data_IF_852387474295
#
_entry.id   IF_852387474295
#
_cell.length_a   1.000
_cell.length_b   1.000
_cell.length_c   1.000
_cell.angle_alpha   90.00
_cell.angle_beta   90.00
_cell.angle_gamma   90.00
#
_symmetry.space_group_name_H-M   'P 1'
#
loop_
_entity.id
_entity.type
_entity.pdbx_description
1 polymer ?
#
# COMPACT_ATOMS: atom_id res chain seq x y z
N UNK A 1 0.79 22.18 2.51
CA UNK A 1 0.84 22.97 4.37
C UNK A 1 0.38 22.47 5.20
N UNK A 2 1.27 22.06 5.78
CA UNK A 2 1.16 20.72 7.03
C UNK A 2 -0.04 21.90 8.01
N UNK A 3 -0.96 21.58 8.62
CA UNK A 3 -1.50 22.05 9.81
C UNK A 3 -0.63 21.76 10.89
N UNK A 4 -0.13 22.40 11.44
CA UNK A 4 0.22 22.52 12.88
C UNK A 4 -0.46 22.92 13.81
N UNK A 5 -0.39 22.04 14.71
CA UNK A 5 -1.80 21.68 15.60
C UNK A 5 -0.52 22.00 16.78
N UNK A 6 -0.56 23.58 17.15
CA UNK A 6 0.58 23.79 18.59
C UNK A 6 -0.54 23.91 19.70
N UNK A 7 -0.67 22.95 20.27
CA UNK A 7 -1.12 23.18 21.88
C UNK A 7 -0.21 23.84 23.08
N UNK A 8 -0.23 25.17 23.07
CA UNK A 8 0.59 25.81 24.51
C UNK A 8 -0.16 25.60 25.42
N UNK A 9 0.63 24.79 26.50
CA UNK A 9 0.06 24.72 28.01
C UNK A 9 1.00 25.83 28.67
N UNK A 10 0.70 26.95 29.44
CA UNK A 10 1.17 27.91 30.21
C UNK A 10 1.02 27.29 31.92
N UNK A 11 2.04 27.20 32.58
CA UNK A 11 1.88 27.01 33.75
C UNK A 11 2.64 27.90 34.49
N UNK A 12 1.99 29.00 34.87
CA UNK A 12 2.55 29.98 36.38
C UNK A 12 2.92 29.51 37.74
N UNK A 13 4.02 28.92 38.00
CA UNK A 13 4.24 28.67 39.62
C UNK A 13 4.91 29.62 40.29
N UNK A 14 4.97 29.98 41.46
CA UNK A 14 5.50 30.65 42.57
C UNK A 14 6.94 31.14 42.68
N UNK A 15 7.41 31.96 42.96
CA UNK A 15 8.92 32.32 43.61
C UNK A 15 9.51 31.86 44.81
N UNK A 16 9.98 30.73 44.29
CA UNK A 16 11.50 30.46 45.28
C UNK A 16 12.62 30.30 44.35
N UNK A 17 13.77 31.20 44.08
CA UNK A 17 14.55 31.00 43.10
C UNK A 17 16.00 30.69 43.65
N UNK A 18 15.77 29.49 43.55
CA UNK A 18 17.52 29.23 42.63
C UNK A 18 17.41 29.44 40.98
N UNK A 19 18.02 30.14 40.46
CA UNK A 19 17.56 30.07 39.04
C UNK A 19 17.31 29.01 38.32
N UNK A 20 16.81 28.84 38.02
CA UNK A 20 16.27 27.94 37.37
C UNK A 20 15.91 27.67 35.82
N UNK A 21 16.34 27.42 34.96
CA UNK A 21 16.30 28.07 33.40
C UNK A 21 15.06 27.46 33.07
N UNK A 22 14.53 28.59 31.98
CA UNK A 22 12.84 28.40 31.41
C UNK A 22 13.15 27.34 30.28
N UNK A 23 12.24 26.48 30.11
CA UNK A 23 11.84 25.82 29.22
C UNK A 23 10.53 25.80 28.62
N UNK A 24 10.66 25.85 27.07
CA UNK A 24 9.75 25.68 26.43
C UNK A 24 9.42 24.97 25.40
N UNK A 25 8.46 23.47 25.55
CA UNK A 25 8.22 22.43 24.98
C UNK A 25 7.24 22.63 24.04
N UNK A 26 7.71 21.71 22.81
CA UNK A 26 6.57 21.48 21.58
C UNK A 26 6.51 19.75 21.24
N UNK A 27 5.43 19.90 21.18
CA UNK A 27 5.04 18.26 20.73
C UNK A 27 5.06 17.96 19.17
N UNK A 28 5.57 17.08 18.35
CA UNK A 28 6.09 16.56 17.16
C UNK A 28 5.10 15.15 17.56
N UNK A 29 3.76 14.89 16.35
CA UNK A 29 3.57 13.23 16.56
C UNK A 29 4.07 12.85 15.49
N UNK A 30 4.63 11.79 15.54
CA UNK A 30 4.71 10.78 14.03
C UNK A 30 3.64 9.96 13.97
N UNK A 31 3.35 9.41 14.57
CA UNK A 31 1.78 8.82 14.70
C UNK A 31 1.02 9.37 14.30
N UNK A 32 0.31 9.37 13.26
CA UNK A 32 -0.84 10.32 12.55
C UNK A 32 -2.34 9.82 13.72
N UNK A 33 -3.21 11.52 13.87
CA UNK A 33 -4.18 11.28 14.87
C UNK A 33 -5.19 10.17 14.35
N UNK A 34 -5.27 9.82 13.55
CA UNK A 34 -6.08 8.65 12.63
C UNK A 34 -5.79 6.91 13.17
N UNK A 35 -4.49 7.03 13.06
CA UNK A 35 -4.08 5.84 13.50
C UNK A 35 -3.84 6.06 15.05
N UNK A 36 -3.35 7.08 16.11
CA UNK A 36 -4.09 7.24 17.29
C UNK A 36 -4.85 6.79 17.78
N UNK A 37 -5.68 7.13 17.04
CA UNK A 37 -7.47 6.89 17.57
C UNK A 37 -7.68 5.69 18.07
N UNK A 38 -7.32 4.62 17.31
CA UNK A 38 -7.47 3.45 17.30
C UNK A 38 -6.42 2.78 17.85
N UNK A 39 -5.20 3.05 18.42
CA UNK A 39 -4.08 2.08 18.26
C UNK A 39 -3.62 2.61 20.08
N UNK A 40 -4.19 3.49 20.42
CA UNK A 40 -4.52 3.68 22.24
C UNK A 40 -5.81 3.94 22.44
N UNK A 41 -5.71 4.11 23.85
CA UNK A 41 -6.85 4.67 24.91
C UNK A 41 -6.70 6.42 25.27
N UNK A 42 -7.32 6.81 24.29
CA UNK A 42 -6.87 8.16 24.19
C UNK A 42 -6.79 9.15 25.62
N UNK A 43 -7.66 8.92 26.34
CA UNK A 43 -7.70 9.76 27.79
C UNK A 43 -6.63 9.25 28.45
N UNK A 44 -6.48 8.14 29.14
CA UNK A 44 -5.19 7.17 29.61
C UNK A 44 -3.55 8.00 29.10
N UNK A 45 -3.71 7.81 27.56
CA UNK A 45 -2.74 8.10 26.44
C UNK A 45 -1.84 9.73 26.59
N UNK A 46 -2.95 10.34 27.05
CA UNK A 46 -2.79 11.62 26.67
C UNK A 46 -2.17 12.45 28.10
N UNK A 47 -3.11 11.70 29.25
CA UNK A 47 -3.04 12.30 30.69
C UNK A 47 -1.15 11.47 31.04
N UNK A 48 -0.90 10.68 30.52
CA UNK A 48 0.88 9.99 30.26
C UNK A 48 1.50 10.62 29.44
N UNK A 49 1.34 11.08 28.57
CA UNK A 49 1.93 11.86 27.50
C UNK A 49 2.46 13.17 28.38
N UNK A 50 1.07 13.65 29.28
CA UNK A 50 1.23 15.01 30.29
C UNK A 50 2.32 14.74 31.13
N UNK A 51 2.21 13.13 31.58
CA UNK A 51 3.71 13.16 32.45
C UNK A 51 4.92 13.07 31.91
N UNK A 52 5.10 12.96 30.91
CA UNK A 52 6.17 12.48 29.62
C UNK A 52 6.85 13.79 29.72
N UNK A 53 5.88 14.79 29.33
CA UNK A 53 6.61 16.15 29.18
C UNK A 53 6.95 16.59 30.39
N UNK A 54 6.16 16.73 31.36
CA UNK A 54 6.21 17.11 32.88
C UNK A 54 7.62 16.61 33.58
N UNK A 55 7.80 15.57 33.13
CA UNK A 55 9.39 14.72 33.75
C UNK A 55 10.27 15.27 32.81
N UNK A 56 9.89 15.68 31.69
CA UNK A 56 11.19 16.16 30.63
C UNK A 56 11.51 17.59 31.15
N UNK A 57 10.66 18.76 31.10
CA UNK A 57 10.56 19.97 32.47
C UNK A 57 11.46 20.14 33.05
N UNK A 58 10.88 19.27 34.14
CA UNK A 58 11.26 19.61 35.45
C UNK A 58 12.85 19.01 35.32
N UNK A 59 13.26 18.39 34.51
CA UNK A 59 14.67 17.55 34.61
C UNK A 59 15.71 18.66 33.78
N UNK A 60 15.15 19.47 32.18
CA UNK A 60 15.62 20.29 31.90
C UNK A 60 15.85 21.87 32.97
N UNK A 61 15.04 22.04 33.79
CA UNK A 61 15.19 23.84 34.18
C UNK A 61 16.15 23.45 35.19
N UNK A 62 17.18 22.14 35.33
CA UNK A 62 18.31 22.29 36.30
C UNK A 62 19.92 22.15 35.15
N UNK A 63 19.49 22.08 33.93
CA UNK A 63 20.48 21.97 32.83
C UNK A 63 20.71 23.99 32.76
N UNK A 64 22.19 24.07 33.06
CA UNK A 64 22.93 25.35 32.36
C UNK A 64 23.08 25.51 30.97
N UNK A 65 22.91 27.10 30.96
CA UNK A 65 23.06 27.88 29.43
C UNK A 65 21.68 27.54 28.46
N UNK A 66 22.14 27.78 27.15
CA UNK A 66 21.25 27.74 26.35
C UNK A 66 21.03 26.46 25.65
N UNK A 67 19.98 25.80 25.69
CA UNK A 67 20.07 24.36 24.35
C UNK A 67 18.78 24.07 24.57
N UNK A 68 18.97 23.23 23.20
CA UNK A 68 17.82 22.41 21.98
C UNK A 68 18.06 20.96 22.47
N UNK A 69 17.02 20.37 23.03
CA UNK A 69 16.92 19.04 23.66
C UNK A 69 15.94 18.20 22.85
N UNK A 70 16.04 17.05 22.02
CA UNK A 70 14.50 16.16 21.37
C UNK A 70 14.49 14.86 22.23
N UNK A 71 13.52 14.56 22.63
CA UNK A 71 12.69 13.51 23.55
C UNK A 71 11.73 12.87 22.38
N UNK A 72 12.53 12.15 21.83
CA UNK A 72 11.71 10.92 21.19
C UNK A 72 11.29 9.93 21.91
N UNK A 73 9.83 9.75 21.67
CA UNK A 73 9.19 8.49 22.83
C UNK A 73 8.46 7.52 21.55
N UNK A 74 8.95 5.94 21.52
CA UNK A 74 8.16 5.14 20.72
C UNK A 74 7.20 4.20 22.03
N UNK A 75 6.07 4.17 22.02
CA UNK A 75 5.40 3.30 22.98
C UNK A 75 4.97 2.05 21.74
N UNK A 76 5.08 0.89 22.25
CA UNK A 76 5.41 -0.48 21.89
C UNK A 76 3.70 -1.44 22.40
N UNK A 77 3.60 -2.42 21.26
CA UNK A 77 2.29 -3.12 21.91
C UNK A 77 3.27 -4.65 22.79
N UNK A 78 3.92 -4.73 22.14
CA UNK A 78 4.81 -6.11 23.41
C UNK A 78 6.08 -5.76 24.29
N UNK A 79 6.15 -4.96 24.23
CA UNK A 79 8.02 -4.20 24.74
C UNK A 79 7.49 -2.91 25.67
N UNK A 80 8.67 -2.62 26.46
CA UNK A 80 8.84 -1.27 27.17
C UNK A 80 9.24 -0.36 25.99
N UNK A 81 8.61 0.96 26.08
CA UNK A 81 8.79 2.17 24.94
C UNK A 81 10.39 2.32 24.90
N UNK A 82 10.74 2.91 23.74
CA UNK A 82 12.13 2.99 23.44
C UNK A 82 12.02 4.70 23.33
N UNK A 83 13.19 5.13 23.86
CA UNK A 83 13.65 6.11 24.12
C UNK A 83 14.74 7.18 23.51
N UNK A 84 14.97 7.77 22.89
CA UNK A 84 15.78 8.45 22.53
C UNK A 84 16.31 10.02 22.56
N UNK A 85 17.01 10.41 23.28
CA UNK A 85 17.38 11.79 23.71
C UNK A 85 18.81 12.26 23.30
N UNK A 86 18.80 13.65 22.71
CA UNK A 86 19.35 14.40 22.00
C UNK A 86 19.22 15.80 21.98
N UNK A 87 20.98 16.82 22.94
CA UNK A 87 20.78 17.78 22.70
C UNK A 87 21.96 18.66 22.34
N UNK A 88 21.93 19.86 22.03
CA UNK A 88 22.48 20.62 21.62
C UNK A 88 22.20 21.64 22.16
N UNK A 89 23.50 22.64 22.98
CA UNK A 89 25.32 21.87 23.25
C UNK A 89 24.58 20.80 24.16
N UNK A 90 25.39 19.10 24.06
CA UNK A 90 24.97 18.41 24.50
C UNK A 90 24.69 18.42 26.31
N UNK A 91 23.79 17.96 27.12
CA UNK A 91 23.39 18.41 28.27
C UNK A 91 24.96 17.72 29.04
N UNK A 92 24.84 17.93 30.77
CA UNK A 92 25.37 18.02 31.58
C UNK A 92 25.43 16.27 31.63
N UNK A 93 26.71 14.96 31.70
CA UNK A 93 26.71 13.83 31.99
C UNK A 93 25.52 13.50 33.03
N UNK A 94 25.85 14.16 34.29
CA UNK A 94 24.49 14.02 35.08
C UNK A 94 22.74 14.09 34.78
N UNK A 95 22.98 15.37 34.02
CA UNK A 95 21.17 16.07 33.73
C UNK A 95 21.30 14.45 32.78
N UNK A 96 22.00 14.24 31.45
CA UNK A 96 21.50 13.21 30.13
C UNK A 96 20.85 11.63 31.11
N UNK A 97 21.73 10.99 31.97
CA UNK A 97 21.69 9.85 33.22
C UNK A 97 20.57 10.50 33.75
N UNK A 98 20.15 11.40 34.38
CA UNK A 98 18.71 11.97 35.08
C UNK A 98 17.84 11.94 34.62
N UNK A 99 17.82 12.19 33.47
CA UNK A 99 16.47 12.29 31.96
C UNK A 99 16.00 10.92 32.05
N UNK A 100 17.43 10.61 31.21
CA UNK A 100 16.56 8.93 31.06
C UNK A 100 16.62 8.50 31.83
N UNK A 101 16.86 7.92 33.30
CA UNK A 101 16.72 7.24 34.36
C UNK A 101 15.26 7.62 34.95
N UNK A 102 14.76 8.93 35.12
CA UNK A 102 13.63 9.48 35.24
C UNK A 102 12.49 9.11 33.78
N UNK A 103 12.78 9.13 32.80
CA UNK A 103 11.59 8.82 30.95
C UNK A 103 11.48 7.15 31.60
N UNK A 104 12.47 6.53 31.96
CA UNK A 104 12.70 5.07 31.97
C UNK A 104 11.79 4.21 33.36
N UNK A 105 11.57 5.26 34.27
CA UNK A 105 10.59 5.05 35.09
C UNK A 105 9.56 5.66 35.36
N UNK A 106 8.75 5.75 34.15
CA UNK A 106 7.23 6.49 33.89
C UNK A 106 6.68 4.73 33.71
N UNK A 107 5.44 4.97 34.21
CA UNK A 107 4.58 3.80 33.98
C UNK A 107 4.64 3.57 32.40
N UNK A 108 4.64 2.34 32.20
CA UNK A 108 4.84 1.58 30.91
C UNK A 108 3.33 1.84 30.38
N UNK A 109 3.55 1.93 29.00
CA UNK A 109 1.97 2.31 27.95
C UNK A 109 2.26 1.09 26.96
N UNK A 110 0.98 0.42 26.20
CA UNK A 110 1.06 -0.48 25.44
C UNK A 110 0.49 -0.14 24.17
N UNK A 111 0.17 -0.27 23.31
CA UNK A 111 -0.62 -0.22 22.02
C UNK A 111 -1.13 -1.27 21.45
N UNK A 112 -2.44 -1.12 21.27
CA UNK A 112 -3.08 -2.18 20.52
C UNK A 112 -3.09 -2.54 19.02
N UNK A 113 -2.40 -2.18 18.07
CA UNK A 113 -2.38 -3.03 16.81
C UNK A 113 -0.74 -1.98 16.50
N UNK A 114 0.06 -0.74 16.20
CA UNK A 114 0.78 -0.23 15.71
C UNK A 114 1.69 0.53 16.94
N UNK A 115 2.84 0.44 16.76
CA UNK A 115 3.50 1.39 17.28
C UNK A 115 3.16 3.12 17.36
N UNK A 116 3.28 3.93 18.53
CA UNK A 116 3.03 5.05 18.58
C UNK A 116 3.85 5.92 19.00
N UNK A 117 4.82 6.60 18.42
CA UNK A 117 5.14 7.48 18.64
C UNK A 117 5.27 9.14 17.83
N UNK A 118 5.73 9.48 19.01
CA UNK A 118 5.86 11.21 18.97
C UNK A 118 7.57 11.42 19.12
N UNK A 119 7.62 13.06 19.60
CA UNK A 119 8.82 13.82 20.00
C UNK A 119 8.36 15.08 20.72
N UNK A 120 9.16 15.40 21.52
CA UNK A 120 9.00 16.58 22.84
C UNK A 120 10.41 17.06 22.27
N UNK A 121 10.59 18.24 21.72
CA UNK A 121 10.98 19.35 21.27
C UNK A 121 11.19 20.44 22.14
N UNK A 122 11.89 20.99 23.39
CA UNK A 122 12.06 21.62 24.52
C UNK A 122 13.16 22.71 23.91
N UNK A 123 13.21 23.99 24.02
CA UNK A 123 14.01 24.77 24.40
C UNK A 123 14.23 25.37 25.46
N UNK A 124 15.54 25.60 26.13
CA UNK A 124 16.13 25.68 27.56
C UNK A 124 16.90 26.99 27.03
N UNK A 125 16.00 27.87 28.43
CA UNK A 125 16.27 29.65 27.85
C UNK A 125 16.44 29.78 26.71
N UNK A 126 16.94 30.59 25.85
CA UNK A 126 17.18 30.63 24.95
C UNK A 126 16.67 29.62 23.34
N UNK A 127 17.26 28.85 23.79
CA UNK A 127 17.66 27.39 23.05
C UNK A 127 18.60 27.86 21.94
N UNK A 128 19.16 26.46 21.67
CA UNK A 128 21.00 27.20 20.98
C UNK A 128 20.52 27.72 19.55
N UNK A 129 21.54 28.78 19.36
CA UNK A 129 22.20 29.37 18.11
C UNK A 129 23.25 29.09 17.41
N UNK A 130 23.53 28.06 17.78
CA UNK A 130 24.36 27.68 16.62
C UNK A 130 23.99 26.34 15.87
N UNK A 131 24.85 26.17 15.14
CA UNK A 131 24.93 25.11 14.13
C UNK A 131 25.14 23.76 14.46
N UNK A 132 25.06 22.83 15.24
CA UNK A 132 25.22 22.13 16.45
C UNK A 132 24.35 21.07 16.20
N UNK A 133 25.31 19.68 16.04
CA UNK A 133 24.04 17.95 15.42
C UNK A 133 23.74 17.43 16.85
N UNK A 134 22.71 17.16 16.99
CA UNK A 134 22.29 16.27 18.18
C UNK A 134 23.46 15.38 19.09
N UNK A 135 23.75 15.43 20.57
CA UNK A 135 24.40 14.98 20.43
C UNK A 135 23.65 13.82 22.14
N UNK A 136 23.67 13.10 22.35
CA UNK A 136 23.75 11.57 21.34
C UNK A 136 22.61 12.06 19.77
N UNK A 137 22.79 11.31 18.77
CA UNK A 137 22.26 11.65 17.63
C UNK A 137 20.77 10.80 17.61
N UNK A 138 19.76 11.56 16.81
CA UNK A 138 18.29 11.17 17.44
C UNK A 138 17.85 9.47 16.87
N UNK A 139 16.97 8.79 17.25
CA UNK A 139 16.71 7.78 16.62
C UNK A 139 15.39 8.56 15.92
N UNK A 140 14.89 8.19 14.55
CA UNK A 140 13.58 8.27 14.39
C UNK A 140 12.91 7.15 14.05
N UNK A 141 11.91 6.39 14.77
CA UNK A 141 11.34 4.91 14.53
C UNK A 141 11.39 4.78 13.10
N UNK A 142 10.75 5.39 12.15
CA UNK A 142 10.54 5.04 10.96
C UNK A 142 11.69 4.79 9.70
N UNK A 143 12.64 5.45 10.39
CA UNK A 143 14.13 5.29 9.58
C UNK A 143 14.56 4.46 10.19
N UNK A 144 14.45 3.84 11.55
CA UNK A 144 15.03 2.87 12.09
C UNK A 144 14.51 1.66 11.70
N UNK A 145 13.19 1.38 11.63
CA UNK A 145 12.13 -0.13 11.09
C UNK A 145 12.62 0.02 9.92
N UNK A 146 12.99 1.46 8.53
CA UNK A 146 13.18 0.73 7.31
C UNK A 146 14.60 0.52 7.82
N UNK A 147 15.42 0.63 8.02
CA UNK A 147 16.57 0.30 7.94
C UNK A 147 16.78 -1.13 8.86
N UNK A 148 15.84 -1.38 9.78
CA UNK A 148 15.60 -3.15 9.93
C UNK A 148 15.26 -3.59 9.16
N UNK A 149 14.23 -3.66 8.11
CA UNK A 149 13.55 -4.73 7.54
C UNK A 149 14.44 -4.72 6.00
N UNK A 150 15.30 -3.49 5.75
CA UNK A 150 16.24 -3.52 4.50
C UNK A 150 17.25 -4.49 4.95
N UNK A 151 17.91 -4.87 6.00
CA UNK A 151 18.85 -5.87 6.71
C UNK A 151 18.48 -7.12 6.95
N UNK A 152 16.53 -7.53 6.65
CA UNK A 152 16.64 -8.99 6.50
C UNK A 152 16.94 -9.29 5.09
N UNK A 153 16.62 -10.87 5.36
CA UNK A 153 16.80 -11.51 4.10
C UNK A 153 15.80 -11.40 3.46
N UNK A 154 15.61 -11.41 2.03
CA UNK A 154 14.77 -11.10 0.93
C UNK A 154 13.28 -12.13 1.09
N UNK A 155 13.69 -13.24 1.72
CA UNK A 155 11.84 -14.28 2.17
C UNK A 155 11.80 -13.86 3.58
N UNK A 156 12.03 -13.24 4.14
CA UNK A 156 11.86 -12.79 5.70
C UNK A 156 10.99 -11.16 5.68
N UNK A 157 11.80 -10.40 4.18
CA UNK A 157 10.83 -8.80 4.07
C UNK A 157 9.65 -9.29 3.26
N UNK A 158 9.21 -10.42 2.37
CA UNK A 158 8.24 -10.90 2.11
C UNK A 158 7.29 -10.95 3.01
N UNK A 159 6.93 -11.94 3.99
CA UNK A 159 6.47 -12.52 5.23
C UNK A 159 6.21 -11.31 6.12
N UNK A 160 7.29 -10.55 6.14
CA UNK A 160 7.52 -8.86 7.09
C UNK A 160 6.14 -8.71 6.67
N UNK A 161 6.25 -8.04 5.47
CA UNK A 161 4.99 -7.35 4.64
C UNK A 161 3.52 -7.95 4.99
N UNK A 162 3.77 -9.33 4.58
CA UNK A 162 2.30 -10.36 4.91
C UNK A 162 1.70 -10.12 6.23
N UNK A 163 2.82 -9.91 7.45
CA UNK A 163 2.95 -10.13 9.13
C UNK A 163 1.96 -8.35 9.51
N UNK A 164 2.86 -7.24 8.52
CA UNK A 164 2.24 -6.27 9.31
C UNK A 164 1.31 -6.23 8.67
N UNK A 165 0.52 -6.28 7.43
CA UNK A 165 -0.63 -6.87 7.12
C UNK A 165 -1.79 -7.24 7.67
N UNK A 166 -1.25 -7.95 8.20
CA UNK A 166 -2.45 -8.81 9.07
C UNK A 166 -2.40 -8.29 10.78
N UNK A 167 -1.08 -7.99 11.26
CA UNK A 167 -1.41 -7.91 12.50
C UNK A 167 -1.76 -5.91 13.15
N UNK A 168 -1.30 -5.28 11.65
CA UNK A 168 -1.57 -3.62 12.11
C UNK A 168 -2.93 -3.33 10.76
N UNK A 169 -1.76 -3.39 9.99
CA UNK A 169 -2.75 -2.50 8.66
C UNK A 169 -4.04 -2.98 8.50
N UNK A 170 -4.43 -4.20 8.41
CA UNK A 170 -5.94 -4.54 8.52
C UNK A 170 -6.60 -4.71 9.84
N UNK A 171 -6.43 -4.29 10.73
CA UNK A 171 -6.68 -4.29 12.04
C UNK A 171 -7.56 -3.11 12.26
N UNK A 172 -6.51 -2.05 12.24
CA UNK A 172 -6.60 -0.54 11.73
C UNK A 172 -7.90 -0.70 10.78
N UNK A 173 -7.90 -0.69 9.82
CA UNK A 173 -8.97 -0.62 8.35
C UNK A 173 -10.19 -1.15 9.26
N UNK A 174 -10.23 -2.11 9.82
CA UNK A 174 -11.29 -3.18 10.11
C UNK A 174 -12.06 -2.40 11.00
N UNK A 175 -11.20 -1.57 12.09
CA UNK A 175 -11.83 -0.78 13.09
C UNK A 175 -12.16 0.49 12.53
N UNK A 176 -12.32 1.08 11.47
CA UNK A 176 -12.69 2.68 10.75
C UNK A 176 -14.09 1.70 9.89
N UNK A 177 -13.91 0.56 9.18
CA UNK A 177 -15.00 -0.17 8.38
C UNK A 177 -16.26 -0.24 9.05
N UNK A 178 -16.10 -1.18 10.42
CA UNK A 178 -16.88 -1.53 11.33
C UNK A 178 -17.87 -0.20 11.94
N UNK A 179 -17.41 0.84 11.96
CA UNK A 179 -17.79 2.08 12.62
C UNK A 179 -18.59 2.78 11.70
N UNK A 180 -18.51 2.63 10.30
CA UNK A 180 -19.07 3.25 9.40
C UNK A 180 -20.49 3.62 10.26
N UNK A 181 -21.61 4.09 9.21
CA UNK A 181 -22.95 4.71 9.88
C UNK A 181 -23.36 3.72 9.30
N UNK A 182 -24.87 3.14 10.07
CA UNK A 182 -24.95 2.05 10.04
C UNK A 182 -26.18 2.04 7.89
N UNK A 183 -26.12 3.32 7.79
CA UNK A 183 -26.72 3.89 6.53
C UNK A 183 -25.54 2.78 5.28
N UNK A 184 -24.38 2.29 5.85
CA UNK A 184 -22.81 2.33 4.93
C UNK A 184 -23.11 0.22 4.74
N UNK A 185 -24.27 -0.36 4.89
CA UNK A 185 -24.22 -1.27 4.75
C UNK A 185 -22.98 -2.50 4.27
N UNK A 186 -22.87 -2.14 3.33
CA UNK A 186 -21.66 -2.84 2.24
C UNK A 186 -20.33 -2.31 3.25
N UNK A 187 -20.24 -1.30 3.37
CA UNK A 187 -18.42 -0.68 3.89
C UNK A 187 -18.43 -1.87 5.55
N UNK A 188 -19.72 -1.70 6.00
CA UNK A 188 -19.78 -2.57 7.47
C UNK A 188 -19.70 -4.31 7.30
N UNK A 189 -19.80 -4.56 6.07
CA UNK A 189 -19.98 -5.97 5.47
C UNK A 189 -18.53 -6.49 5.66
N UNK A 190 -17.51 -5.33 5.09
CA UNK A 190 -16.35 -5.59 4.49
C UNK A 190 -15.73 -5.55 5.85
N UNK A 191 -16.12 -4.43 6.64
CA UNK A 191 -15.58 -4.66 8.16
C UNK A 191 -15.76 -5.71 9.04
N UNK A 192 -16.92 -6.06 9.43
CA UNK A 192 -16.87 -7.76 9.38
C UNK A 192 -15.93 -8.88 9.27
N UNK A 193 -15.77 -8.99 7.33
CA UNK A 193 -14.76 -10.10 6.90
C UNK A 193 -13.23 -9.65 7.41
N UNK A 194 -12.98 -8.32 7.66
CA UNK A 194 -11.84 -8.11 7.92
C UNK A 194 -11.78 -8.73 9.34
N UNK A 195 -12.66 -8.52 10.19
CA UNK A 195 -12.71 -8.91 12.09
C UNK A 195 -12.51 -10.14 12.07
N UNK A 196 -13.58 -11.20 11.51
CA UNK A 196 -13.59 -12.32 11.26
C UNK A 196 -12.33 -12.80 10.89
N UNK A 197 -11.36 -12.15 10.42
CA UNK A 197 -10.18 -13.08 9.61
C UNK A 197 -10.67 -13.43 8.22
N UNK A 198 -11.67 -13.83 7.94
CA UNK A 198 -11.53 -14.50 6.28
C UNK A 198 -11.06 -14.77 5.35
N UNK A 199 -10.37 -13.16 5.13
CA UNK A 199 -8.81 -13.53 4.37
C UNK A 199 -7.97 -14.01 4.83
N UNK A 200 -7.68 -14.92 5.71
CA UNK A 200 -6.84 -15.70 6.37
C UNK A 200 -6.99 -17.32 5.59
N UNK A 201 -8.40 -17.63 5.16
CA UNK A 201 -8.86 -18.91 4.87
C UNK A 201 -9.53 -19.01 3.62
N UNK A 202 -9.25 -17.47 2.80
CA UNK A 202 -10.41 -17.67 1.59
C UNK A 202 -9.40 -16.72 0.44
N UNK A 203 -9.66 -16.80 -0.95
CA UNK A 203 -9.47 -16.25 -1.85
C UNK A 203 -9.66 -14.95 -2.13
N UNK A 204 -8.62 -13.64 -2.22
CA UNK A 204 -9.27 -12.37 -1.70
C UNK A 204 -10.37 -11.92 -2.49
N UNK A 205 -10.12 -12.67 -3.83
CA UNK A 205 -11.37 -12.51 -5.50
C UNK A 205 -12.66 -12.99 -4.78
N UNK A 206 -13.16 -14.00 -3.75
CA UNK A 206 -14.13 -14.77 -2.91
C UNK A 206 -14.37 -13.51 -2.12
N UNK A 207 -13.62 -12.97 -1.51
CA UNK A 207 -14.58 -11.66 -0.32
C UNK A 207 -14.49 -10.41 -0.78
N UNK A 208 -14.46 -10.11 -2.47
CA UNK A 208 -13.84 -8.67 -2.81
C UNK A 208 -15.15 -8.61 -4.23
N UNK A 209 -14.31 -9.13 -5.61
CA UNK A 209 -14.69 -9.10 -6.51
C UNK A 209 -16.40 -9.63 -6.83
N UNK A 210 -15.69 -11.55 -5.78
CA UNK A 210 -17.23 -12.29 -6.40
C UNK A 210 -18.10 -12.14 -5.27
N UNK A 211 -18.15 -10.94 -4.33
CA UNK A 211 -19.13 -10.38 -3.20
C UNK A 211 -19.66 -9.30 -3.73
N UNK A 212 -20.98 -9.19 -3.66
CA UNK A 212 -21.49 -8.08 -4.53
C UNK A 212 -21.31 -6.87 -2.90
N UNK A 213 -21.03 -7.17 -1.75
CA UNK A 213 -21.45 -6.45 -0.56
C UNK A 213 -20.20 -5.82 -0.63
N UNK A 214 -18.80 -5.76 -1.90
CA UNK A 214 -17.55 -5.38 -1.86
C UNK A 214 -18.28 -4.08 -2.95
N UNK A 215 -18.74 -4.37 -3.94
CA UNK A 215 -19.55 -3.32 -4.91
C UNK A 215 -20.01 -2.45 -4.15
N UNK A 216 -21.02 -3.06 -3.49
CA UNK A 216 -22.20 -2.06 -2.70
C UNK A 216 -20.93 -1.16 -1.84
N UNK A 217 -20.12 -1.61 -1.17
CA UNK A 217 -19.08 -0.72 -0.09
C UNK A 217 -18.56 0.13 -1.13
N UNK A 218 -18.04 -0.22 -1.84
CA UNK A 218 -17.52 0.71 -3.13
C UNK A 218 -18.31 1.82 -3.81
N UNK A 219 -19.36 1.24 -3.66
CA UNK A 219 -20.14 2.51 -4.43
C UNK A 219 -20.49 3.67 -2.95
N UNK A 220 -20.76 2.89 -1.79
CA UNK A 220 -20.94 3.84 -0.66
C UNK A 220 -19.59 5.22 -0.45
N UNK A 221 -18.76 4.79 -0.96
CA UNK A 221 -17.25 5.74 -1.01
C UNK A 221 -17.84 7.13 -1.19
N UNK A 222 -17.56 7.98 -0.51
CA UNK A 222 -16.92 9.29 -0.82
C UNK A 222 -15.49 9.60 -1.83
N UNK A 223 -16.06 10.71 -2.65
CA UNK A 223 -14.65 10.71 -3.25
C UNK A 223 -13.38 11.28 -2.78
N UNK A 224 -12.07 10.83 -2.84
CA UNK A 224 -11.07 10.85 -1.68
C UNK A 224 -10.67 9.47 -0.58
N UNK A 225 -11.95 8.96 -0.49
CA UNK A 225 -11.62 7.91 -0.01
C UNK A 225 -11.80 6.39 -0.19
N UNK A 226 -10.26 6.00 -0.31
CA UNK A 226 -10.07 4.46 -0.96
C UNK A 226 -10.12 3.37 -0.28
N UNK A 227 -10.73 3.71 0.65
CA UNK A 227 -10.72 2.41 2.12
C UNK A 227 -10.70 1.51 1.72
N UNK A 228 -12.31 1.06 0.47
CA UNK A 228 -12.41 -0.38 -0.11
C UNK A 228 -11.45 -0.79 -1.03
N UNK A 229 -11.37 0.06 -1.60
CA UNK A 229 -10.59 -0.80 -3.02
C UNK A 229 -8.89 -1.03 -2.58
N UNK A 230 -8.39 0.31 -0.89
CA UNK A 230 -7.33 -0.34 0.05
C UNK A 230 -7.12 -1.34 0.60
N UNK A 231 -8.67 -1.94 1.04
CA UNK A 231 -8.64 -3.50 2.07
C UNK A 231 -9.04 -4.10 0.84
N UNK A 232 -8.80 -4.48 -0.24
CA UNK A 232 -8.29 -5.06 -1.40
C UNK A 232 -6.67 -5.52 -1.35
N UNK A 233 -6.78 -4.25 -1.72
CA UNK A 233 -4.67 -4.30 -1.78
C UNK A 233 -3.98 -4.90 -0.33
N UNK A 234 -4.55 -4.53 0.97
CA UNK A 234 -4.35 -5.37 1.99
C UNK A 234 -4.18 -6.46 2.44
N UNK A 235 -5.41 -7.43 1.81
CA UNK A 235 -5.70 -8.68 1.90
C UNK A 235 -4.57 -9.55 0.25
N UNK A 236 -4.45 -9.00 -0.32
CA UNK A 236 -3.48 -9.51 -1.51
C UNK A 236 -2.01 -9.03 -0.88
N UNK A 237 -1.49 -8.29 -0.30
CA UNK A 237 -0.38 -8.06 -0.05
C UNK A 237 -0.38 -9.00 1.75
N UNK A 238 -0.70 -9.32 2.49
CA UNK A 238 -1.65 -10.22 3.31
C UNK A 238 -0.87 -11.67 2.78
N UNK A 239 -1.52 -12.24 1.60
CA UNK A 239 -1.58 -13.36 1.06
C UNK A 239 -0.48 -13.29 0.59
N UNK A 240 0.67 -12.13 -0.02
CA UNK A 240 2.16 -12.35 -0.78
C UNK A 240 1.43 -11.74 -2.44
N UNK A 241 0.24 -11.86 -3.06
CA UNK A 241 -0.06 -11.36 -4.00
C UNK A 241 0.49 -9.74 -4.44
N UNK A 242 1.66 -9.86 -4.56
CA UNK A 242 2.21 -8.56 -4.57
C UNK A 242 1.97 -7.86 -6.29
N UNK A 243 1.94 -8.62 -6.89
CA UNK A 243 1.85 -7.74 -8.47
C UNK A 243 0.24 -7.05 -8.77
N UNK A 244 -0.63 -8.18 -7.77
CA UNK A 244 -1.98 -7.57 -8.16
C UNK A 244 -2.67 -6.22 -6.82
N UNK A 245 -1.63 -6.15 -5.93
CA UNK A 245 -1.55 -5.24 -5.12
C UNK A 245 -1.31 -3.86 -5.73
N UNK A 246 -0.26 -4.27 -6.31
CA UNK A 246 0.59 -2.98 -6.59
C UNK A 246 -0.35 -2.38 -8.16
N UNK A 247 -0.98 -3.42 -8.90
CA UNK A 247 -2.13 -2.97 -9.45
C UNK A 247 -3.08 -1.60 -8.57
N UNK A 248 -3.26 -1.94 -8.02
CA UNK A 248 -4.37 -1.54 -7.39
C UNK A 248 -3.71 -0.57 -6.55
N UNK A 249 -3.05 -0.70 -5.35
CA UNK A 249 -2.18 0.90 -5.00
C UNK A 249 -1.81 2.12 -5.84
N UNK A 250 -0.78 1.30 -7.32
CA UNK A 250 -0.70 2.59 -8.25
C UNK A 250 -2.18 3.41 -8.28
N UNK A 251 -3.16 3.02 -8.85
CA UNK A 251 -4.28 3.27 -9.09
C UNK A 251 -5.29 4.19 -7.48
N UNK A 252 -4.82 3.65 -6.92
CA UNK A 252 -6.02 4.36 -5.73
C UNK A 252 -5.02 5.57 -4.93
N UNK A 253 -3.69 5.71 -5.38
CA UNK A 253 -3.03 6.82 -4.94
C UNK A 253 -3.15 8.02 -5.87
N UNK A 254 -3.71 7.78 -6.87
CA UNK A 254 -4.30 8.70 -7.59
C UNK A 254 -5.73 9.19 -7.24
N UNK A 255 -6.73 8.80 -6.69
CA UNK A 255 -7.79 8.73 -6.23
C UNK A 255 -8.06 9.04 -4.86
N UNK A 256 -6.75 9.00 -3.92
CA UNK A 256 -7.21 8.66 -2.30
C UNK A 256 -6.75 10.67 -1.72
N UNK A 257 -7.43 11.22 -0.69
CA UNK A 257 -7.20 12.30 -0.32
C UNK A 257 -6.13 12.29 0.28
N UNK A 258 -5.27 13.07 0.58
CA UNK A 258 -3.76 12.60 1.70
C UNK A 258 -3.73 12.55 2.88
N UNK A 259 -5.05 12.90 3.55
CA UNK A 259 -5.49 12.85 4.92
C UNK A 259 -6.58 11.26 5.13
N UNK A 260 -6.76 10.72 4.23
CA UNK A 260 -7.38 9.29 4.39
C UNK A 260 -6.43 8.64 4.62
N UNK A 261 -7.09 7.42 5.25
CA UNK A 261 -5.88 6.19 5.75
C UNK A 261 -5.57 5.90 5.62
N UNK A 262 -5.84 5.41 3.74
CA UNK A 262 -5.25 4.61 2.94
C UNK A 262 -4.15 5.36 2.59
N UNK A 263 -4.10 6.92 2.41
CA UNK A 263 -2.90 7.62 2.36
C UNK A 263 -1.51 7.18 3.00
N UNK A 264 -1.95 7.28 4.10
CA UNK A 264 -1.09 7.10 5.17
C UNK A 264 -0.61 5.67 5.84
N UNK A 265 -0.43 5.15 4.94
CA UNK A 265 0.13 3.68 4.79
C UNK A 265 0.43 3.61 3.29
N UNK A 266 0.31 4.13 2.14
CA UNK A 266 0.37 4.05 0.92
C UNK A 266 1.92 4.42 0.69
N UNK A 267 2.60 4.95 1.51
CA UNK A 267 3.63 5.93 1.41
C UNK A 267 4.60 4.94 2.05
N UNK A 268 4.55 3.90 2.83
CA UNK A 268 5.61 3.21 3.69
C UNK A 268 5.63 1.84 2.77
N UNK A 269 4.28 1.64 2.06
CA UNK A 269 3.79 0.83 2.06
C UNK A 269 4.78 0.48 0.21
N UNK A 270 4.93 1.43 -0.32
CA UNK A 270 5.72 1.58 -1.77
C UNK A 270 6.80 1.54 -1.43
N UNK A 271 7.64 2.31 -0.47
CA UNK A 271 9.11 2.05 -0.18
C UNK A 271 9.47 0.88 0.62
N UNK A 272 8.57 -0.04 1.20
CA UNK A 272 9.05 -1.42 1.57
C UNK A 272 8.64 -2.54 0.32
N UNK A 273 8.36 -2.29 -0.22
CA UNK A 273 7.53 -2.92 -1.61
C UNK A 273 9.00 -2.15 -3.24
N UNK A 274 9.31 -1.06 -2.87
CA UNK A 274 10.53 -0.93 -3.80
C UNK A 274 12.04 -1.71 -3.33
N UNK A 275 11.82 -1.82 -2.34
CA UNK A 275 13.36 -2.49 -1.35
C UNK A 275 13.26 -4.24 -2.26
N UNK A 276 12.03 -5.08 -1.70
CA UNK A 276 11.30 -5.89 -1.84
C UNK A 276 11.82 -6.23 -3.68
N UNK A 277 10.99 -5.14 -4.67
CA UNK A 277 11.35 -5.40 -6.23
C UNK A 277 12.65 -5.93 -6.50
N UNK A 278 13.69 -4.15 -5.94
CA UNK A 278 14.61 -4.36 -6.35
C UNK A 278 16.00 -5.36 -6.23
N UNK A 279 15.22 -5.88 -4.91
CA UNK A 279 15.81 -7.75 -5.26
C UNK A 279 16.05 -8.57 -5.60
N UNK A 280 14.22 -8.31 -5.90
CA UNK A 280 13.93 -10.16 -6.68
C UNK A 280 14.15 -9.68 -8.06
N UNK A 281 14.30 -8.02 -8.75
CA UNK A 281 14.99 -7.87 -9.96
C UNK A 281 16.00 -8.25 -10.21
N UNK A 282 17.30 -7.82 -9.71
CA UNK A 282 18.76 -8.17 -9.07
C UNK A 282 18.95 -9.79 -8.97
N UNK A 283 18.05 -10.69 -8.33
CA UNK A 283 18.06 -12.05 -8.49
C UNK A 283 17.18 -12.59 -9.56
N UNK A 284 16.61 -12.03 -10.29
CA UNK A 284 15.51 -12.47 -11.81
C UNK A 284 16.99 -12.62 -12.50
N UNK A 285 17.29 -11.39 -12.91
CA UNK A 285 18.31 -10.85 -13.98
C UNK A 285 19.36 -11.65 -13.87
N UNK A 286 19.84 -12.38 -12.73
CA UNK A 286 20.94 -13.25 -12.53
C UNK A 286 20.74 -14.59 -13.33
N UNK A 287 19.09 -15.12 -13.11
CA UNK A 287 18.82 -16.09 -13.95
C UNK A 287 18.67 -15.76 -15.36
N UNK A 288 18.16 -14.48 -15.77
CA UNK A 288 18.23 -14.31 -17.42
C UNK A 288 19.74 -14.24 -17.99
N UNK A 289 20.78 -13.79 -17.14
CA UNK A 289 22.10 -13.78 -17.62
C UNK A 289 22.45 -15.25 -18.05
N UNK A 290 21.81 -16.73 -16.80
CA UNK A 290 22.43 -17.74 -17.33
C UNK A 290 21.71 -17.96 -18.36
N UNK A 291 20.61 -17.70 -18.70
CA UNK A 291 19.39 -18.08 -20.06
C UNK A 291 20.11 -17.66 -20.94
N UNK A 292 20.79 -16.48 -21.34
CA UNK A 292 21.08 -15.42 -22.12
C UNK A 292 23.11 -16.43 -22.44
N UNK A 293 23.43 -17.05 -21.85
CA UNK A 293 24.61 -17.61 -21.54
C UNK A 293 24.22 -19.15 -22.38
N UNK A 294 22.96 -19.49 -22.72
CA UNK A 294 22.73 -21.14 -22.94
C UNK A 294 22.37 -21.75 -21.58
N UNK A 295 23.01 -21.57 -20.63
CA UNK A 295 22.91 -22.12 -19.31
C UNK A 295 20.84 -22.32 -18.70
N UNK A 296 20.87 -23.15 -19.84
CA UNK A 296 18.77 -23.26 -19.40
C UNK A 296 18.53 -23.66 -18.36
N UNK A 297 19.32 -25.27 -18.05
CA UNK A 297 19.48 -26.12 -16.43
C UNK A 297 19.46 -25.34 -15.40
N UNK A 298 20.49 -24.78 -15.37
CA UNK A 298 21.11 -23.30 -14.44
C UNK A 298 20.42 -22.19 -13.62
N UNK A 299 19.77 -21.83 -15.34
CA UNK A 299 18.46 -20.73 -14.76
C UNK A 299 17.46 -21.26 -14.46
N UNK A 300 16.51 -22.64 -15.23
CA UNK A 300 15.24 -22.92 -14.42
C UNK A 300 15.69 -23.22 -12.77
N UNK A 301 17.27 -23.79 -12.73
CA UNK A 301 17.49 -24.56 -11.05
C UNK A 301 17.31 -23.33 -10.33
N UNK A 302 17.94 -21.75 -10.88
CA UNK A 302 17.96 -20.71 -10.06
C UNK A 302 16.47 -19.83 -10.05
N UNK A 303 15.36 -20.29 -10.91
CA UNK A 303 14.36 -19.47 -10.79
C UNK A 303 13.50 -20.52 -9.57
N UNK A 304 13.56 -21.71 -9.96
CA UNK A 304 12.78 -22.70 -8.94
C UNK A 304 13.68 -22.67 -7.55
N UNK A 305 14.20 -21.73 -7.08
CA UNK A 305 14.74 -21.43 -5.72
C UNK A 305 14.06 -20.23 -5.15
N UNK A 306 13.80 -19.15 -6.12
CA UNK A 306 12.88 -17.94 -6.36
C UNK A 306 11.68 -18.17 -5.98
N UNK A 307 11.41 -19.21 -6.82
CA UNK A 307 9.34 -19.54 -6.69
C UNK A 307 9.33 -20.15 -5.73
N UNK A 308 10.66 -20.54 -4.73
CA UNK A 308 9.67 -21.31 -3.05
C UNK A 308 9.84 -19.92 -2.26
N UNK A 309 9.50 -18.63 -2.45
CA UNK A 309 10.29 -17.66 -1.97
C UNK A 309 8.98 -16.59 -2.67
N UNK A 310 8.55 -16.32 -3.42
CA UNK A 310 8.35 -15.37 -4.55
C UNK A 310 7.39 -16.30 -5.39
N UNK A 311 6.51 -17.32 -5.02
CA UNK A 311 5.58 -18.09 -5.86
C UNK A 311 4.47 -17.38 -6.73
N UNK A 312 4.42 -15.93 -6.17
CA UNK A 312 2.66 -15.43 -6.80
C UNK A 312 3.95 -13.77 -8.04
N UNK A 313 4.89 -14.34 -8.16
CA UNK A 313 5.37 -13.71 -9.55
C UNK A 313 5.67 -13.55 -10.63
N UNK A 314 4.36 -12.97 -11.90
CA UNK A 314 4.60 -13.26 -12.68
C UNK A 314 5.81 -12.67 -13.74
N UNK A 315 6.48 -12.05 -13.35
CA UNK A 315 7.76 -12.36 -14.27
C UNK A 315 8.80 -13.33 -13.85
N UNK A 316 8.87 -13.90 -12.75
CA UNK A 316 9.82 -15.07 -12.49
C UNK A 316 8.93 -16.23 -13.10
N UNK A 317 7.36 -16.40 -12.92
CA UNK A 317 6.81 -17.61 -13.16
C UNK A 317 6.95 -17.52 -15.20
N UNK A 318 7.18 -16.62 -15.42
CA UNK A 318 7.59 -16.03 -16.91
C UNK A 318 8.31 -16.19 -17.79
N UNK A 319 9.87 -16.40 -17.24
CA UNK A 319 11.34 -16.64 -17.08
C UNK A 319 11.72 -17.69 -16.99
N UNK A 320 11.05 -18.51 -16.14
CA UNK A 320 11.15 -20.20 -15.64
C UNK A 320 10.20 -20.97 -16.80
N UNK A 321 9.31 -20.31 -17.14
CA UNK A 321 8.82 -20.89 -18.48
C UNK A 321 9.85 -20.41 -19.93
N UNK A 322 10.00 -19.32 -19.87
CA UNK A 322 10.76 -19.26 -20.98
C UNK A 322 12.30 -19.80 -21.30
N UNK A 323 12.98 -19.87 -20.23
CA UNK A 323 14.15 -20.92 -19.97
C UNK A 323 13.79 -22.11 -20.08
N UNK A 324 12.59 -22.78 -19.59
CA UNK A 324 12.11 -24.04 -19.51
C UNK A 324 12.07 -24.21 -21.39
N UNK A 325 11.24 -23.85 -22.00
CA UNK A 325 11.12 -23.82 -22.95
C UNK A 325 12.22 -23.83 -23.73
N UNK A 326 13.09 -23.13 -23.59
CA UNK A 326 14.26 -22.25 -24.95
C UNK A 326 15.15 -24.41 -25.28
N UNK A 327 15.03 -25.28 -24.00
CA UNK A 327 15.54 -26.83 -23.85
C UNK A 327 15.11 -27.65 -24.45
N UNK A 328 13.02 -26.92 -25.17
CA UNK A 328 12.73 -28.39 -25.82
C UNK A 328 12.69 -27.65 -27.24
N UNK A 329 13.16 -29.09 -27.74
CA UNK A 329 13.12 -29.03 -29.86
C UNK A 329 12.12 -28.93 -30.21
N UNK A 330 10.38 -29.65 -29.57
CA UNK A 330 9.52 -30.23 -30.01
C UNK A 330 8.71 -28.82 -30.30
N UNK A 331 8.11 -27.83 -31.03
CA UNK A 331 7.13 -27.25 -31.21
C UNK A 331 5.67 -27.09 -30.30
N UNK A 332 5.36 -28.37 -30.22
CA UNK A 332 4.22 -28.57 -29.85
C UNK A 332 4.19 -28.56 -27.77
N UNK A 333 5.07 -29.47 -27.77
CA UNK A 333 5.97 -29.27 -26.34
C UNK A 333 5.76 -28.09 -26.00
N UNK A 334 6.59 -27.07 -26.68
CA UNK A 334 6.57 -26.03 -26.45
C UNK A 334 5.12 -24.97 -26.33
N UNK A 335 4.58 -25.15 -26.78
CA UNK A 335 3.16 -24.89 -27.12
C UNK A 335 2.37 -25.13 -25.63
N UNK A 336 2.20 -26.69 -25.20
CA UNK A 336 1.57 -27.20 -24.40
C UNK A 336 2.22 -26.45 -22.69
N UNK A 337 3.54 -26.41 -22.71
CA UNK A 337 4.26 -25.72 -21.78
C UNK A 337 3.64 -24.53 -21.52
N UNK A 338 3.41 -23.49 -22.83
CA UNK A 338 3.26 -22.25 -22.57
C UNK A 338 1.39 -22.17 -21.95
N UNK A 339 0.66 -23.08 -22.69
CA UNK A 339 -0.92 -23.54 -22.11
C UNK A 339 -0.64 -23.55 -20.52
N UNK A 340 -0.08 -24.26 -20.21
CA UNK A 340 0.57 -24.53 -18.82
C UNK A 340 0.77 -23.42 -18.13
N UNK A 341 1.66 -22.98 -18.27
CA UNK A 341 2.47 -21.54 -18.03
C UNK A 341 1.29 -20.13 -17.71
N UNK A 342 0.91 -20.20 -18.90
CA UNK A 342 0.06 -18.89 -18.81
C UNK A 342 -0.97 -18.63 -18.22
N UNK A 343 -1.70 -19.85 -17.23
CA UNK A 343 -2.79 -19.89 -16.71
C UNK A 343 -1.81 -19.32 -15.11
N UNK A 344 -0.80 -19.68 -14.84
CA UNK A 344 0.15 -19.41 -13.55
C UNK A 344 0.09 -18.14 -13.48
N UNK A 345 0.73 -17.25 -14.80
CA UNK A 345 1.78 -16.38 -14.75
C UNK A 345 0.22 -15.10 -15.13
N UNK A 346 -0.71 -15.66 -15.33
CA UNK A 346 -2.39 -14.64 -15.35
C UNK A 346 -2.55 -14.75 -14.13
N UNK A 347 -3.03 -16.08 -13.54
CA UNK A 347 -3.15 -15.94 -11.83
C UNK A 347 -2.54 -15.12 -11.18
N UNK A 348 -1.26 -15.24 -11.46
CA UNK A 348 -0.26 -14.25 -10.66
C UNK A 348 -0.55 -12.52 -11.03
N UNK A 349 -0.46 -12.00 -12.33
CA UNK A 349 -0.90 -10.92 -12.84
C UNK A 349 -1.64 -11.05 -14.04
N UNK A 350 -2.88 -10.67 -14.35
CA UNK A 350 -3.37 -11.01 -15.81
C UNK A 350 -3.27 -9.36 -16.96
N UNK A 351 -2.28 -8.97 -16.58
CA UNK A 351 -2.14 -7.61 -17.23
C UNK A 351 -0.25 -7.78 -17.42
N UNK A 352 0.14 -8.81 -17.25
CA UNK A 352 1.53 -9.05 -17.28
C UNK A 352 1.82 -9.11 -18.60
N UNK A 353 3.38 -8.35 -19.26
CA UNK A 353 3.27 -8.32 -20.58
C UNK A 353 4.40 -9.22 -20.85
N UNK A 354 4.08 -10.41 -21.45
CA UNK A 354 4.78 -11.59 -22.15
C UNK A 354 4.83 -11.77 -23.58
N UNK A 355 6.23 -12.01 -24.03
CA UNK A 355 6.88 -12.06 -25.12
C UNK A 355 6.75 -13.09 -25.48
N UNK A 356 5.71 -13.68 -26.17
CA UNK A 356 5.52 -15.31 -27.11
C UNK A 356 4.72 -15.27 -28.04
N UNK A 357 4.56 -16.20 -29.11
CA UNK A 357 4.51 -16.40 -30.63
C UNK A 357 2.69 -16.40 -30.30
N UNK A 358 1.93 -15.56 -30.55
CA UNK A 358 0.58 -15.76 -30.73
C UNK A 358 0.27 -16.98 -31.48
N UNK A 359 -1.02 -17.58 -31.41
CA UNK A 359 -1.15 -18.75 -32.21
C UNK A 359 -2.22 -18.40 -33.58
N UNK A 360 -3.29 -17.24 -32.27
CA UNK A 360 -3.94 -16.39 -33.32
C UNK A 360 -4.53 -15.27 -33.36
N UNK A 361 -5.19 -14.37 -34.00
CA UNK A 361 -5.50 -12.77 -33.97
C UNK A 361 -5.90 -12.81 -32.64
N UNK A 362 -6.74 -13.26 -31.95
CA UNK A 362 -7.12 -12.91 -30.78
C UNK A 362 -6.10 -13.09 -30.02
N UNK A 363 -5.32 -14.00 -29.79
CA UNK A 363 -4.45 -13.78 -28.89
C UNK A 363 -3.16 -12.84 -29.34
N UNK A 364 -2.70 -12.70 -30.13
CA UNK A 364 -2.00 -11.56 -30.70
C UNK A 364 -2.33 -10.48 -30.35
N UNK A 365 -3.88 -9.68 -30.61
CA UNK A 365 -4.11 -8.54 -29.97
C UNK A 365 -4.13 -8.81 -28.71
N UNK A 366 -4.40 -9.60 -27.90
CA UNK A 366 -4.51 -9.35 -26.57
C UNK A 366 -2.89 -9.62 -25.80
N UNK A 367 -1.66 -10.10 -26.46
CA UNK A 367 -0.44 -9.82 -26.06
C UNK A 367 -0.18 -8.27 -26.20
N UNK A 368 -0.63 -7.78 -27.47
CA UNK A 368 -0.32 -6.57 -27.90
C UNK A 368 -1.04 -5.44 -26.84
N UNK A 369 -2.47 -5.36 -26.04
CA UNK A 369 -2.65 -4.79 -25.12
C UNK A 369 -1.87 -4.49 -24.17
N UNK A 370 -1.72 -5.94 -23.40
CA UNK A 370 -0.77 -5.87 -22.32
C UNK A 370 0.33 -5.10 -22.90
N UNK A 371 1.02 -5.13 -23.64
CA UNK A 371 2.37 -4.54 -24.41
C UNK A 371 1.80 -2.75 -24.17
N UNK A 372 1.05 -2.20 -24.74
CA UNK A 372 0.66 -0.93 -24.34
C UNK A 372 0.42 -0.28 -23.10
N UNK A 373 -0.11 -1.37 -22.00
CA UNK A 373 0.38 -0.66 -20.65
C UNK A 373 1.92 0.16 -20.35
N UNK A 374 3.04 -0.49 -21.16
CA UNK A 374 4.09 0.08 -20.61
C UNK A 374 4.35 1.43 -21.15
N UNK A 375 3.54 1.68 -22.02
CA UNK A 375 3.01 3.40 -22.58
C UNK A 375 2.46 4.19 -21.99
N UNK A 376 1.55 3.59 -21.18
CA UNK A 376 1.03 4.61 -20.19
C UNK A 376 1.27 5.44 -18.91
N UNK A 377 0.86 6.52 -18.54
CA UNK A 377 1.32 7.13 -17.43
C UNK A 377 2.12 7.88 -17.60
N UNK A 378 2.92 8.09 -18.97
CA UNK A 378 4.20 8.89 -19.17
C UNK A 378 4.21 10.04 -19.10
N UNK A 379 2.65 10.94 -19.63
CA UNK A 379 2.49 12.64 -19.78
C UNK A 379 1.44 12.41 -18.69
N UNK A 380 1.73 14.01 -18.04
CA UNK A 380 -0.04 14.19 -16.87
C UNK A 380 -0.89 14.66 -18.25
N UNK A 381 -0.30 15.34 -18.96
CA UNK A 381 -1.87 15.73 -19.63
C UNK A 381 -2.60 14.11 -20.40
N UNK A 382 -1.68 13.15 -20.61
CA UNK A 382 -2.31 12.01 -21.10
C UNK A 382 -3.25 10.97 -19.86
N UNK A 383 -3.53 11.41 -19.06
CA UNK A 383 -3.16 10.70 -17.59
C UNK A 383 -5.25 10.26 -17.55
N UNK A 384 -5.61 10.93 -17.55
CA UNK A 384 -7.23 10.76 -18.05
C UNK A 384 -7.85 9.55 -18.84
N UNK A 385 -6.93 9.99 -19.93
CA UNK A 385 -7.39 8.95 -21.31
C UNK A 385 -6.68 7.49 -21.26
N UNK A 386 -5.56 7.52 -19.90
CA UNK A 386 -4.67 6.46 -19.89
C UNK A 386 -5.63 5.76 -18.89
N UNK A 387 -6.31 6.19 -17.95
CA UNK A 387 -7.02 5.80 -16.99
C UNK A 387 -8.14 4.83 -17.62
N UNK A 388 -8.81 5.51 -19.06
CA UNK A 388 -9.61 5.11 -20.00
C UNK A 388 -8.98 3.99 -20.43
N UNK A 389 -7.82 4.04 -21.17
CA UNK A 389 -7.47 2.96 -22.10
C UNK A 389 -7.00 2.05 -20.83
N UNK A 390 -6.42 1.78 -19.63
CA UNK A 390 -6.30 1.40 -18.78
C UNK A 390 -7.46 0.15 -18.19
N UNK A 391 -8.53 0.70 -18.14
CA UNK A 391 -10.22 -0.20 -17.61
C UNK A 391 -10.34 -0.97 -18.85
N UNK A 392 -10.06 0.08 -20.41
CA UNK A 392 -10.37 -1.08 -21.48
C UNK A 392 -9.68 -2.08 -21.28
N UNK A 393 -7.92 -1.97 -21.44
CA UNK A 393 -7.00 -3.35 -21.36
C UNK A 393 -7.97 -4.07 -20.58
N UNK A 394 -7.93 -3.75 -19.60
CA UNK A 394 -8.58 -4.81 -18.27
C UNK A 394 -9.54 -5.54 -18.48
N UNK A 395 -10.54 -5.07 -18.95
CA UNK A 395 -11.76 -5.31 -19.56
C UNK A 395 -11.30 -6.70 -20.60
N UNK A 396 -10.86 -5.91 -21.82
CA UNK A 396 -10.13 -7.16 -22.72
C UNK A 396 -9.64 -8.26 -22.46
N UNK A 397 -9.06 -7.72 -21.07
CA UNK A 397 -8.24 -8.96 -20.65
C UNK A 397 -8.74 -10.00 -19.89
N UNK A 398 -10.40 -9.73 -19.77
CA UNK A 398 -10.70 -10.08 -18.65
C UNK A 398 -10.93 -10.39 -17.46
N UNK A 399 -9.93 -9.06 -16.61
CA UNK A 399 -9.73 -9.57 -15.28
C UNK A 399 -10.89 -7.83 -14.87
N UNK A 400 -12.29 -8.46 -15.21
CA UNK A 400 -13.45 -7.77 -14.74
C UNK A 400 -13.43 -6.74 -12.98
N UNK A 401 -13.04 -7.75 -12.30
CA UNK A 401 -12.67 -6.87 -11.23
C UNK A 401 -11.57 -5.60 -11.28
N UNK A 402 -10.50 -5.95 -11.76
CA UNK A 402 -9.59 -4.52 -11.96
C UNK A 402 -10.47 -3.62 -12.84
N UNK A 403 -11.07 -3.79 -14.37
CA UNK A 403 -12.10 -3.32 -15.05
C UNK A 403 -12.79 -2.26 -14.41
N UNK A 404 -13.76 -3.26 -13.02
CA UNK A 404 -14.65 -2.58 -12.64
C UNK A 404 -14.69 -1.31 -11.38
N UNK A 405 -13.34 -1.97 -10.82
CA UNK A 405 -12.63 -0.99 -10.02
C UNK A 405 -12.21 0.44 -10.36
N UNK A 406 -11.49 0.15 -11.63
CA UNK A 406 -11.04 1.48 -12.77
C UNK A 406 -12.17 2.61 -13.31
N UNK A 407 -13.30 1.52 -14.04
CA UNK A 407 -14.50 1.47 -14.59
C UNK A 407 -15.36 2.95 -13.41
N UNK A 408 -15.29 2.20 -11.78
CA UNK A 408 -16.17 3.01 -11.22
C UNK A 408 -15.41 4.47 -10.59
N UNK A 409 -14.08 4.59 -10.56
CA UNK A 409 -13.50 5.76 -10.58
C UNK A 409 -13.02 6.59 -11.14
N UNK A 410 -12.74 5.99 -12.58
CA UNK A 410 -13.32 7.44 -14.35
C UNK A 410 -14.54 7.70 -13.79
N UNK A 411 -15.93 6.94 -14.00
CA UNK A 411 -17.02 7.39 -13.67
C UNK A 411 -17.70 8.62 -12.40
N UNK A 412 -16.57 8.52 -11.30
CA UNK A 412 -16.66 8.62 -10.05
C UNK A 412 -15.86 10.48 -10.19
N UNK A 413 -14.92 10.37 -10.97
CA UNK A 413 -13.96 11.57 -11.11
C UNK A 413 -13.74 12.48 -12.22
N UNK A 414 -14.28 11.79 -13.41
CA UNK A 414 -13.78 12.37 -14.47
C UNK A 414 -15.19 13.32 -15.36
N UNK A 415 -15.35 13.70 -16.30
CA UNK A 415 -16.27 14.39 -17.08
C UNK A 415 -16.16 13.30 -18.11
N UNK A 416 -17.60 13.77 -18.77
CA UNK A 416 -17.97 12.75 -19.85
C UNK A 416 -17.38 13.03 -20.94
N UNK A 417 -16.46 14.22 -21.64
CA UNK A 417 -15.55 14.64 -22.51
C UNK A 417 -14.39 13.33 -22.15
N UNK A 418 -14.12 13.74 -21.01
CA UNK A 418 -12.85 12.55 -20.82
C UNK A 418 -12.22 11.12 -21.33
N UNK A 419 -13.88 10.59 -21.57
CA UNK A 419 -14.22 9.13 -22.23
C UNK A 419 -14.90 9.08 -23.31
N UNK A 420 -15.26 10.28 -24.21
CA UNK A 420 -15.64 10.44 -25.46
C UNK A 420 -17.23 10.37 -25.41
N UNK A 421 -17.72 10.63 -23.90
CA UNK A 421 -19.18 10.68 -23.83
C UNK A 421 -19.81 9.13 -23.89
N UNK A 422 -18.93 7.85 -23.56
CA UNK A 422 -19.10 6.86 -23.64
C UNK A 422 -20.06 6.63 -22.51
N UNK A 423 -20.71 5.73 -22.48
CA UNK A 423 -21.67 5.31 -21.59
C UNK A 423 -20.29 4.28 -20.38
N UNK A 424 -20.07 4.54 -19.27
CA UNK A 424 -18.72 4.12 -18.57
C UNK A 424 -19.35 3.30 -17.43
N UNK A 425 -20.75 3.88 -16.86
CA UNK A 425 -21.58 3.05 -16.22
C UNK A 425 -22.14 1.67 -16.86
N UNK A 426 -22.69 1.83 -17.85
CA UNK A 426 -22.59 -0.14 -18.26
C UNK A 426 -21.30 -0.71 -18.74
N UNK A 427 -20.05 0.10 -18.87
CA UNK A 427 -19.04 -0.46 -18.78
C UNK A 427 -18.64 -1.54 -17.22
N UNK A 428 -19.02 -0.75 -16.20
CA UNK A 428 -18.89 -0.40 -14.88
C UNK A 428 -20.01 -1.77 -14.46
N UNK A 429 -21.07 -1.99 -14.63
CA UNK A 429 -21.84 -3.39 -14.44
C UNK A 429 -21.59 -3.97 -15.18
N UNK A 430 -21.16 -4.25 -16.86
CA UNK A 430 -20.86 -5.14 -17.47
C UNK A 430 -19.71 -5.97 -17.23
N UNK A 431 -18.73 -5.38 -16.24
CA UNK A 431 -17.78 -6.28 -15.44
C UNK A 431 -18.71 -6.72 -14.27
N UNK A 432 -19.44 -6.40 -13.45
CA UNK A 432 -19.87 -6.93 -11.97
C UNK A 432 -20.98 -7.91 -13.20
N UNK A 433 -21.57 -7.85 -14.38
CA UNK A 433 -22.45 -9.17 -14.88
C UNK A 433 -22.04 -9.90 -15.25
N UNK A 434 -20.11 -9.87 -15.62
CA UNK A 434 -19.15 -10.92 -16.12
C UNK A 434 -18.54 -11.62 -14.48
N UNK A 435 -18.71 -11.21 -13.62
CA UNK A 435 -18.60 -11.38 -12.09
C UNK A 435 -20.02 -12.42 -11.44
N UNK A 436 -20.90 -12.35 -11.67
CA UNK A 436 -22.53 -12.72 -11.48
C UNK A 436 -22.86 -11.91 -10.76
N UNK A 437 -22.41 -10.53 -10.09
CA UNK A 437 -22.96 -9.79 -9.51
C UNK A 437 -24.41 -9.23 -9.67
N UNK A 438 -25.37 -9.97 -10.65
CA UNK A 438 -26.62 -9.10 -11.30
C UNK A 438 -27.29 -8.78 -10.31
N UNK A 439 -27.53 -8.44 -8.78
CA UNK A 439 -27.65 -7.61 -7.55
C UNK A 439 -27.71 -6.18 -7.43
N UNK A 440 -25.91 -5.80 -7.87
CA UNK A 440 -25.63 -4.72 -7.98
C UNK A 440 -26.16 -3.88 -9.17
N UNK A 441 -25.91 -4.88 -10.40
CA UNK A 441 -26.56 -4.02 -11.53
C UNK A 441 -28.39 -3.85 -11.23
N UNK A 442 -29.37 -4.43 -10.87
CA UNK A 442 -30.38 -3.93 -10.63
C UNK A 442 -30.88 -2.52 -9.40
N UNK A 443 -29.75 -2.16 -8.72
CA UNK A 443 -29.90 -1.19 -8.39
C UNK A 443 -29.75 0.35 -9.12
N UNK A 444 -29.92 0.11 -10.65
CA UNK A 444 -29.48 1.29 -11.59
C UNK A 444 -30.52 0.52 -12.55
N UNK A 445 -31.30 2.21 -13.23
CA UNK A 445 -32.49 2.20 -13.92
C UNK A 445 -31.66 1.86 -15.58
N UNK A 446 -32.22 1.38 -16.24
CA UNK A 446 -31.83 1.21 -17.45
C UNK A 446 -32.01 -0.11 -18.28
N UNK A 447 -31.51 -0.22 -19.46
CA UNK A 447 -32.02 -1.71 -20.07
C UNK A 447 -30.14 -2.19 -20.05
N UNK A 448 -29.74 -2.73 -19.28
CA UNK A 448 -28.35 -3.01 -19.39
C UNK A 448 -28.22 -4.14 -20.45
N UNK A 449 -29.19 -5.49 -20.40
CA UNK A 449 -28.55 -5.95 -20.97
C UNK A 449 -28.34 -5.59 -22.70
N UNK A 450 -29.42 -4.80 -23.08
CA UNK A 450 -29.17 -3.79 -24.80
C UNK A 450 -27.69 -2.84 -24.44
N UNK A 451 -27.11 -2.43 -23.13
CA UNK A 451 -25.99 -1.79 -23.06
C UNK A 451 -24.76 -2.72 -22.88
N UNK A 452 -25.02 -4.12 -22.55
CA UNK A 452 -24.03 -4.67 -22.23
C UNK A 452 -23.37 -5.17 -23.90
N UNK A 453 -24.89 -5.84 -24.56
CA UNK A 453 -24.59 -5.75 -26.01
C UNK A 453 -24.41 -4.88 -26.68
N UNK A 454 -23.57 -3.36 -26.54
CA UNK A 454 -23.40 -2.67 -27.40
C UNK A 454 -21.60 -2.31 -26.25
N UNK A 455 -21.17 -2.65 -25.39
CA UNK A 455 -20.01 -2.93 -24.95
C UNK A 455 -19.44 -3.94 -25.59
N UNK A 456 -20.01 -4.77 -25.55
CA UNK A 456 -19.06 -6.04 -26.28
C UNK A 456 -18.88 -5.83 -27.36
N UNK A 457 -19.91 -5.65 -28.39
CA UNK A 457 -19.94 -5.33 -29.95
C UNK A 457 -18.31 -3.79 -30.13
N UNK A 458 -18.60 -2.76 -29.40
CA UNK A 458 -17.68 -2.13 -29.35
C UNK A 458 -16.14 -2.57 -29.40
N UNK A 459 -15.60 -3.40 -28.02
CA UNK A 459 -14.82 -3.85 -27.84
C UNK A 459 -14.05 -4.91 -29.16
N UNK A 460 -15.27 -5.66 -29.33
CA UNK A 460 -14.99 -7.32 -30.04
C UNK A 460 -14.63 -5.86 -31.88
N UNK A 461 -14.87 -4.73 -31.70
CA UNK A 461 -14.22 -4.08 -32.93
C UNK A 461 -13.58 -3.26 -33.09
N UNK A 462 -12.87 -2.85 -31.63
CA UNK A 462 -11.95 -2.84 -31.25
C UNK A 462 -10.90 -3.22 -31.63
N UNK A 463 -10.95 -4.73 -30.99
CA UNK A 463 -9.78 -5.76 -31.33
C UNK A 463 -10.13 -6.42 -33.15
N UNK A 464 -11.08 -6.61 -33.96
CA UNK A 464 -11.10 -6.76 -34.99
C UNK A 464 -10.61 -5.64 -36.10
N UNK A 465 -10.87 -4.19 -35.96
CA UNK A 465 -10.12 -3.67 -36.39
C UNK A 465 -8.41 -3.34 -36.41
N UNK A 466 -8.26 -3.84 -35.22
CA UNK A 466 -6.43 -3.35 -35.33
C UNK A 466 -5.69 -4.69 -36.00
N UNK A 467 -4.09 -3.52 -36.52
CA UNK A 467 -3.25 -4.53 -37.58
C UNK A 467 -3.28 -5.51 -37.03
N UNK A 468 -2.79 -5.61 -35.52
CA UNK A 468 -2.23 -6.99 -35.11
C UNK A 468 -3.14 -8.14 -35.06
N UNK A 469 -4.22 -7.81 -35.01
CA UNK A 469 -5.19 -9.11 -35.03
C UNK A 469 -5.16 -9.21 -36.72
N UNK A 470 -5.67 -8.65 -37.53
CA UNK A 470 -5.77 -8.60 -39.10
C UNK A 470 -4.82 -9.34 -39.57
N UNK A 471 -3.51 -9.50 -39.02
CA UNK A 471 -2.07 -9.93 -39.38
C UNK A 471 -2.00 -11.47 -39.17
N UNK A 472 -2.97 -11.86 -38.82
CA UNK A 472 -3.27 -13.34 -38.91
C UNK A 472 -4.45 -14.20 -39.67
N UNK A 473 -3.81 -15.38 -40.41
CA UNK A 473 -4.91 -15.39 -40.99
C UNK A 473 -5.86 -16.51 -40.39
N UNK A 474 -5.74 -16.74 -38.96
CA UNK A 474 -6.63 -17.21 -38.01
C UNK A 474 -7.05 -16.66 -36.69
N UNK A 475 -8.69 -16.14 -36.78
CA UNK A 475 -9.19 -15.27 -36.13
C UNK A 475 -9.64 -15.37 -34.70
N UNK A 476 -9.39 -16.83 -34.41
CA UNK A 476 -9.53 -17.35 -33.45
C UNK A 476 -8.96 -18.62 -32.91
#
# INVERSE_FOLDING_TARGET
MKKLISLLLICLGSLWAFAQSEVELTIQLFTPDLIGQVTVDQEPFITWMGTVTNTIEANLKEEEGDKEVIVVVSVHRDKAPSISVGARPKLSKGGMKKLTDALANLAEQHTKFTDYSFAVMAKVNKGCDQELEFEPAISYPQKTEMEAFKKLEPADKIKEISIWMKEEVIPIVAYYENRAEDQFEGVRSMGEILKQQKYLKARVEDLTENNPDYWRATMEMSQGNQIIPFTKACMYLADGAFDKANHLLFVIRFFSDNESLPALFLDEISAKMEVVNDEITSAINQGIALHDQGKYKEAVSHYNKLLKVFPNSAWLNYEHYFSGAAQMKDEDKQNDAWTASKKVIYTCDPLYPVNVRASTGKEGYLLFRRQEINSLFKKKEDLKSDFVKYADIALELEDYGFAAQLYWLILSYFAKEDYDNRNILAHYLYCLDKLGDTESVKNFKGDFPEEFAKVEAERRRVMEESPTYKAFGKPE
#
